data_IF_319881723829
#
_entry.id   IF_319881723829
#
_cell.length_a   1.000
_cell.length_b   1.000
_cell.length_c   1.000
_cell.angle_alpha   90.00
_cell.angle_beta   90.00
_cell.angle_gamma   90.00
#
_symmetry.space_group_name_H-M   'P 1'
#
loop_
_entity.id
_entity.type
_entity.pdbx_description
1 polymer ?
#
# COMPACT_ATOMS: atom_id res chain seq x y z
N UNK A 1 4.27 -8.38 20.15
CA UNK A 1 3.88 -9.37 18.98
C UNK A 1 3.32 -8.82 17.68
N UNK A 2 2.31 -8.80 17.54
CA UNK A 2 1.53 -8.11 16.46
C UNK A 2 1.75 -6.75 15.92
N UNK A 3 1.96 -5.83 16.92
CA UNK A 3 2.56 -4.88 16.72
C UNK A 3 4.17 -5.14 16.33
N UNK A 4 4.94 -5.70 16.23
CA UNK A 4 6.35 -5.77 15.41
C UNK A 4 6.02 -6.36 13.84
N UNK A 5 5.33 -7.35 13.94
CA UNK A 5 4.96 -8.06 12.47
C UNK A 5 4.17 -6.74 11.52
N UNK A 6 3.25 -6.03 12.50
CA UNK A 6 3.16 -4.92 11.63
C UNK A 6 3.57 -3.54 11.65
N UNK A 7 4.75 -3.55 12.48
CA UNK A 7 5.58 -2.74 12.28
C UNK A 7 6.86 -3.19 11.55
N UNK A 8 7.17 -4.20 11.13
CA UNK A 8 7.90 -4.80 10.04
C UNK A 8 7.03 -4.47 8.37
N UNK A 9 5.79 -4.71 8.77
CA UNK A 9 5.22 -4.93 7.14
C UNK A 9 4.69 -3.37 6.86
N UNK A 10 4.49 -2.60 7.91
CA UNK A 10 4.65 -0.65 7.98
C UNK A 10 5.40 -0.01 7.50
N UNK A 11 6.83 -0.70 7.49
CA UNK A 11 7.74 -0.32 7.32
C UNK A 11 8.26 -0.59 5.55
N UNK A 12 8.28 -2.11 5.85
CA UNK A 12 7.86 -2.85 3.94
C UNK A 12 6.93 -1.82 2.98
N UNK A 13 5.75 -1.67 3.81
CA UNK A 13 4.66 -0.54 2.89
C UNK A 13 4.95 0.48 2.81
N UNK A 14 5.61 1.27 3.88
CA UNK A 14 6.37 2.41 3.85
C UNK A 14 6.67 3.07 2.41
N UNK A 15 8.09 1.70 3.02
CA UNK A 15 9.31 1.87 1.75
C UNK A 15 8.53 1.67 0.51
N UNK A 16 7.18 0.83 0.11
CA UNK A 16 6.79 0.87 -1.15
C UNK A 16 5.84 1.61 -1.72
N UNK A 17 5.43 2.81 -0.71
CA UNK A 17 4.78 3.63 -1.00
C UNK A 17 5.75 5.22 -1.26
N UNK A 18 6.96 4.97 -0.69
CA UNK A 18 8.04 6.04 -0.66
C UNK A 18 8.97 5.46 -2.07
N UNK A 19 8.85 4.32 -2.40
CA UNK A 19 10.19 4.10 -3.62
C UNK A 19 9.36 3.50 -5.07
N UNK A 20 7.71 2.84 -4.72
CA UNK A 20 8.00 2.43 -6.03
C UNK A 20 6.46 3.37 -6.73
N UNK A 21 5.36 3.88 -6.16
CA UNK A 21 4.11 4.36 -6.38
C UNK A 21 3.71 5.61 -7.42
N UNK A 22 4.84 6.42 -6.63
CA UNK A 22 4.58 8.08 -7.44
C UNK A 22 5.88 7.94 -8.38
N UNK A 23 6.31 6.50 -8.79
CA UNK A 23 7.72 6.67 -9.85
C UNK A 23 7.19 5.92 -11.09
N UNK A 24 6.83 7.14 -12.05
CA UNK A 24 6.62 6.68 -13.73
C UNK A 24 7.67 6.92 -14.48
N UNK A 25 8.18 5.94 -15.31
CA UNK A 25 9.41 6.16 -16.14
C UNK A 25 9.07 6.11 -17.62
N UNK A 26 10.17 5.56 -18.67
CA UNK A 26 10.08 5.07 -19.81
C UNK A 26 9.00 4.14 -20.20
N UNK A 27 8.83 3.54 -19.13
CA UNK A 27 7.79 1.99 -19.25
C UNK A 27 6.43 2.69 -19.46
N UNK A 28 5.88 3.69 -18.70
CA UNK A 28 4.59 3.75 -18.47
C UNK A 28 4.06 4.65 -19.89
N UNK A 29 5.41 5.31 -21.07
CA UNK A 29 5.39 6.28 -22.01
C UNK A 29 4.87 5.02 -23.11
N UNK A 30 5.70 3.43 -22.93
CA UNK A 30 5.57 2.42 -23.58
C UNK A 30 4.26 1.90 -23.86
N UNK A 31 3.98 1.75 -22.44
CA UNK A 31 2.23 1.53 -22.05
C UNK A 31 1.22 2.49 -22.77
N UNK A 32 1.17 3.50 -22.49
CA UNK A 32 0.11 4.60 -22.82
C UNK A 32 0.10 4.54 -23.95
N UNK A 33 1.46 4.00 -25.17
CA UNK A 33 1.37 4.41 -26.50
C UNK A 33 0.65 2.92 -26.98
N UNK A 34 0.66 1.65 -26.20
CA UNK A 34 -0.30 0.48 -26.31
C UNK A 34 -1.78 0.63 -26.18
N UNK A 35 -2.79 -0.34 -27.13
CA UNK A 35 -4.27 0.03 -26.66
C UNK A 35 -4.41 -0.56 -25.44
N UNK A 36 -4.16 -0.13 -24.78
CA UNK A 36 -4.81 -0.18 -22.94
C UNK A 36 -5.60 1.33 -22.42
N UNK A 37 -6.42 1.22 -21.54
CA UNK A 37 -6.73 2.38 -21.55
C UNK A 37 -6.21 2.55 -20.23
N UNK A 38 -6.54 4.08 -19.66
CA UNK A 38 -5.95 4.80 -18.71
C UNK A 38 -6.34 3.91 -17.11
N UNK A 39 -7.86 3.36 -17.23
CA UNK A 39 -8.20 2.67 -16.06
C UNK A 39 -7.98 1.15 -16.19
N UNK A 40 -7.58 0.81 -17.22
CA UNK A 40 -6.58 -1.09 -17.31
C UNK A 40 -5.12 -0.44 -16.84
N UNK A 41 -4.64 0.81 -17.07
CA UNK A 41 -3.16 0.67 -16.27
C UNK A 41 -3.44 1.02 -15.01
N UNK A 42 -4.38 1.45 -14.51
CA UNK A 42 -4.54 1.77 -13.22
C UNK A 42 -4.18 0.84 -12.20
N UNK A 43 -5.54 0.03 -12.69
CA UNK A 43 -5.78 -1.48 -12.26
C UNK A 43 -4.57 -2.45 -12.43
N UNK A 44 -3.88 -2.29 -13.18
CA UNK A 44 -2.75 -3.34 -13.14
C UNK A 44 -1.66 -2.87 -12.17
N UNK A 45 -1.11 -1.53 -12.01
CA UNK A 45 -0.60 -0.99 -11.14
C UNK A 45 -0.29 -1.25 -9.61
N UNK A 46 -2.12 -1.16 -9.34
CA UNK A 46 -3.40 -1.54 -8.36
C UNK A 46 -2.60 -3.09 -7.81
N UNK A 47 -2.67 -3.98 -8.27
CA UNK A 47 -2.60 -5.17 -8.61
C UNK A 47 -1.54 -5.47 -8.54
N UNK A 48 -0.62 -5.01 -9.19
CA UNK A 48 1.28 -5.68 -8.78
C UNK A 48 1.23 -5.31 -7.99
N UNK A 49 1.13 -3.83 -6.90
CA UNK A 49 1.57 -3.37 -6.16
C UNK A 49 0.60 -4.19 -4.59
N UNK A 50 -0.81 -4.33 -4.77
CA UNK A 50 -0.99 -5.30 -3.73
C UNK A 50 -0.50 -6.58 -3.80
N UNK A 51 -0.46 -7.37 -4.82
CA UNK A 51 0.24 -8.70 -4.75
C UNK A 51 1.68 -8.99 -3.99
N UNK A 52 2.68 -8.05 -4.25
CA UNK A 52 3.89 -7.80 -3.74
C UNK A 52 3.97 -7.47 -2.09
N UNK A 53 2.67 -6.45 -1.97
CA UNK A 53 3.09 -5.84 -0.87
C UNK A 53 2.24 -6.92 -0.22
N UNK A 54 0.93 -7.67 0.28
CA UNK A 54 0.74 -8.47 0.72
C UNK A 54 1.38 -9.71 0.71
N UNK A 55 2.36 -10.23 -0.12
CA UNK A 55 2.92 -11.45 -0.30
C UNK A 55 4.34 -10.83 0.59
N UNK A 56 4.82 -9.63 0.35
CA UNK A 56 5.90 -9.02 0.93
C UNK A 56 5.52 -8.96 3.06
N UNK A 57 4.25 -8.78 3.06
CA UNK A 57 3.42 -8.38 4.29
C UNK A 57 3.42 -9.91 5.48
N UNK A 58 2.54 -10.83 4.22
CA UNK A 58 2.77 -12.23 5.04
C UNK A 58 3.70 -13.00 5.41
N UNK A 59 5.07 -12.36 4.28
CA UNK A 59 6.01 -13.35 4.72
C UNK A 59 6.88 -12.57 5.72
N UNK A 60 6.79 -11.60 6.07
CA UNK A 60 7.40 -10.59 7.31
C UNK A 60 6.55 -11.04 8.48
N UNK A 61 5.22 -11.23 8.61
CA UNK A 61 4.43 -11.83 9.75
C UNK A 61 4.93 -12.86 10.38
N UNK A 62 5.07 -13.89 9.34
CA UNK A 62 5.54 -15.34 9.51
C UNK A 62 6.98 -15.26 9.85
N UNK A 63 8.04 -14.72 9.15
CA UNK A 63 9.60 -14.67 9.63
C UNK A 63 9.50 -13.79 11.41
N UNK A 64 8.76 -12.98 11.30
CA UNK A 64 8.63 -12.16 12.80
C UNK A 64 7.92 -13.54 13.98
N UNK A 65 7.31 -14.36 13.24
CA UNK A 65 6.58 -15.61 14.21
C UNK A 65 7.75 -16.41 14.45
N UNK A 66 8.46 -17.20 13.28
CA UNK A 66 8.98 -18.14 13.04
C UNK A 66 10.40 -17.77 13.81
N UNK A 67 10.62 -16.82 13.73
CA UNK A 67 12.38 -16.68 14.07
C UNK A 67 12.13 -15.66 15.45
N UNK A 68 11.21 -14.33 15.24
CA UNK A 68 11.69 -13.32 16.29
C UNK A 68 10.94 -13.41 17.81
N UNK A 69 9.81 -14.33 17.94
CA UNK A 69 9.31 -15.15 18.27
C UNK A 69 8.50 -16.20 18.67
N UNK A 70 8.95 -16.99 18.48
CA UNK A 70 8.55 -18.59 18.29
C UNK A 70 7.75 -19.11 19.00
N UNK A 71 7.67 -18.76 20.38
CA UNK A 71 6.60 -19.03 21.39
C UNK A 71 5.51 -18.49 21.30
N UNK A 72 5.15 -17.38 20.45
CA UNK A 72 3.93 -17.12 20.22
C UNK A 72 2.82 -17.72 19.96
N UNK A 73 1.28 -17.83 19.73
CA UNK A 73 0.54 -18.15 19.49
C UNK A 73 0.14 -18.08 18.37
N UNK A 74 -0.64 -18.84 17.00
CA UNK A 74 -0.65 -18.74 15.50
C UNK A 74 -1.86 -18.03 15.96
N UNK A 75 -2.62 -17.45 16.74
CA UNK A 75 -3.18 -16.71 16.90
C UNK A 75 -2.77 -14.65 16.74
N UNK A 76 -1.81 -14.83 16.68
CA UNK A 76 -1.02 -13.42 16.89
C UNK A 76 -0.39 -13.12 15.57
N UNK A 77 -0.45 -14.34 14.59
CA UNK A 77 -0.05 -14.36 13.20
C UNK A 77 -1.24 -14.35 12.14
N UNK A 78 -2.41 -14.45 13.18
CA UNK A 78 -3.41 -14.37 12.45
C UNK A 78 -3.45 -13.17 12.25
N UNK A 79 -4.01 -12.48 13.67
CA UNK A 79 -4.06 -11.28 13.40
C UNK A 79 -3.17 -10.41 13.12
N UNK A 80 -1.81 -10.21 12.59
CA UNK A 80 -0.29 -9.79 11.95
C UNK A 80 -1.13 -9.54 10.38
N UNK A 81 -1.93 -10.94 9.69
CA UNK A 81 -1.67 -11.20 8.44
C UNK A 81 -3.31 -9.93 8.29
N UNK A 82 -4.09 -10.37 9.36
CA UNK A 82 -5.41 -9.51 8.86
C UNK A 82 -4.81 -8.25 9.10
N UNK A 83 -4.40 -7.25 9.91
CA UNK A 83 -3.34 -5.84 9.77
C UNK A 83 -3.10 -5.92 8.28
N UNK A 84 -1.92 -6.27 7.77
CA UNK A 84 -1.95 -6.57 6.48
C UNK A 84 -3.14 -6.43 5.58
N UNK A 85 -4.05 -7.50 5.82
CA UNK A 85 -5.14 -7.21 4.26
C UNK A 85 -5.83 -5.97 4.73
N UNK A 86 -5.78 -5.25 5.82
CA UNK A 86 -6.50 -4.10 6.29
C UNK A 86 -5.73 -2.96 5.66
N UNK A 87 -4.35 -2.82 6.34
CA UNK A 87 -2.89 -1.48 5.71
C UNK A 87 -2.97 -1.87 4.42
N UNK A 88 -2.73 -2.68 3.22
CA UNK A 88 -2.45 -2.56 1.94
C UNK A 88 -3.49 -1.92 0.80
N UNK A 89 -4.52 -1.99 1.03
CA UNK A 89 -5.67 -1.28 0.35
C UNK A 89 -5.51 -0.25 0.64
N UNK A 90 -5.37 0.86 1.67
CA UNK A 90 -5.11 1.76 2.44
C UNK A 90 -3.67 2.49 1.42
N UNK A 91 -2.69 2.05 1.70
CA UNK A 91 -1.73 2.37 1.01
C UNK A 91 -1.49 2.15 -0.14
N UNK A 92 -2.22 1.54 -0.83
CA UNK A 92 -2.20 1.42 -2.14
C UNK A 92 -2.85 2.55 -2.77
N UNK A 93 -4.38 2.62 -2.35
CA UNK A 93 -5.03 4.07 -2.56
C UNK A 93 -4.15 4.86 -2.45
N UNK A 94 -3.87 5.24 -1.29
CA UNK A 94 -3.17 6.40 -1.01
C UNK A 94 -1.70 6.68 -2.29
N UNK A 95 -0.55 5.63 -2.44
CA UNK A 95 0.32 5.62 -3.51
C UNK A 95 -0.37 5.89 -5.22
N UNK A 96 -1.36 5.32 -5.39
CA UNK A 96 -2.11 5.31 -6.93
C UNK A 96 -2.71 6.86 -6.70
N UNK A 97 -3.15 7.06 -5.70
CA UNK A 97 -3.90 8.71 -5.64
C UNK A 97 -2.43 9.70 -5.79
N UNK A 98 -1.37 9.84 -5.14
CA UNK A 98 -0.01 10.09 -5.26
C UNK A 98 1.20 10.33 -6.33
N UNK A 99 0.69 9.40 -7.06
CA UNK A 99 1.07 8.89 -8.58
C UNK A 99 0.43 9.59 -9.21
N UNK A 100 -0.90 9.93 -9.71
CA UNK A 100 -1.86 11.08 -10.34
C UNK A 100 -1.59 11.91 -10.03
N UNK A 101 -1.59 12.56 -8.78
CA UNK A 101 -1.65 13.95 -8.21
C UNK A 101 0.01 14.51 -8.19
N UNK A 102 0.71 14.38 -7.94
CA UNK A 102 2.63 14.20 -7.94
C UNK A 102 2.91 13.58 -8.94
N UNK A 103 3.27 13.33 -10.08
CA UNK A 103 3.85 12.15 -10.67
C UNK A 103 5.49 12.98 -10.74
N UNK A 104 6.47 11.95 -10.50
CA UNK A 104 7.58 11.99 -10.34
C UNK A 104 8.17 11.28 -11.44
N UNK A 105 9.32 11.79 -11.85
CA UNK A 105 10.23 11.32 -13.02
C UNK A 105 10.95 10.28 -12.40
N UNK A 106 11.30 9.23 -12.77
CA UNK A 106 12.48 8.45 -12.42
C UNK A 106 13.32 8.02 -13.93
N UNK A 107 14.73 8.65 -13.68
CA UNK A 107 15.69 9.09 -14.16
C UNK A 107 16.49 7.67 -14.36
N UNK A 108 15.60 6.95 -15.76
CA UNK A 108 16.80 5.15 -15.66
C UNK A 108 18.43 5.58 -15.78
N UNK A 109 18.54 6.73 -17.22
CA UNK A 109 20.23 6.66 -17.17
C UNK A 109 21.14 6.94 -15.71
N UNK A 110 20.77 7.89 -15.01
CA UNK A 110 21.53 8.03 -14.24
C UNK A 110 21.18 7.28 -12.56
N UNK A 111 20.55 6.26 -12.95
CA UNK A 111 19.81 5.55 -12.12
C UNK A 111 19.95 6.21 -10.45
N UNK A 112 19.13 7.46 -10.79
CA UNK A 112 19.19 8.66 -9.53
C UNK A 112 17.27 8.81 -9.32
N UNK A 113 17.24 8.98 -8.19
CA UNK A 113 16.15 9.07 -7.81
C UNK A 113 15.73 10.45 -7.65
N UNK A 114 15.05 11.45 -8.36
CA UNK A 114 14.47 12.94 -7.91
C UNK A 114 13.92 12.73 -6.41
N UNK A 115 14.14 13.53 -6.01
CA UNK A 115 13.51 13.59 -4.27
C UNK A 115 12.11 13.76 -4.40
N UNK A 116 11.29 12.73 -3.34
CA UNK A 116 9.83 12.70 -2.92
C UNK A 116 9.79 14.31 -2.65
N UNK A 117 8.47 14.98 -2.80
CA UNK A 117 8.08 16.05 -2.47
C UNK A 117 8.02 15.62 -0.71
N UNK A 118 7.60 16.72 0.19
CA UNK A 118 7.55 16.61 1.63
C UNK A 118 6.57 15.64 1.74
N UNK A 119 5.37 16.57 0.90
CA UNK A 119 3.66 16.29 0.92
C UNK A 119 3.76 14.76 0.47
N UNK A 120 4.65 14.21 -0.61
CA UNK A 120 4.09 12.75 -0.88
C UNK A 120 4.29 11.72 0.28
N UNK A 121 5.69 12.39 0.99
CA UNK A 121 6.23 11.42 2.05
C UNK A 121 5.25 11.09 3.08
N UNK A 122 4.62 12.69 3.56
CA UNK A 122 3.75 13.23 4.38
C UNK A 122 2.58 12.11 4.46
N UNK A 123 1.91 12.65 3.16
CA UNK A 123 0.37 11.58 2.43
C UNK A 123 1.12 9.52 2.58
N UNK A 124 2.02 9.34 2.22
CA UNK A 124 2.58 7.87 2.38
C UNK A 124 2.39 7.30 3.83
N UNK A 125 3.04 8.60 4.83
CA UNK A 125 2.95 7.92 6.14
C UNK A 125 1.78 7.88 6.62
N UNK A 126 0.88 9.20 6.54
CA UNK A 126 -0.65 9.19 7.04
C UNK A 126 -1.05 8.12 6.55
N UNK A 127 -1.09 7.42 5.41
CA UNK A 127 -1.46 6.42 4.92
C UNK A 127 -1.50 4.98 5.68
N UNK A 128 -0.45 5.20 5.84
CA UNK A 128 0.11 3.63 6.27
C UNK A 128 -0.44 3.69 8.31
N UNK A 129 -0.27 4.69 8.76
CA UNK A 129 -1.04 5.32 9.84
C UNK A 129 -2.48 5.15 10.04
N UNK A 130 -3.02 5.71 9.01
CA UNK A 130 -4.47 5.11 9.21
C UNK A 130 -5.27 3.63 8.70
N UNK A 131 -4.04 3.04 8.16
CA UNK A 131 -4.11 2.36 7.89
C UNK A 131 -3.98 0.64 8.87
N UNK A 132 -3.21 1.32 10.00
CA UNK A 132 -2.64 0.59 11.14
C UNK A 132 -3.28 0.59 12.30
N UNK A 133 -4.64 1.87 12.60
CA UNK A 133 -5.64 2.18 13.47
C UNK A 133 -6.17 0.48 13.80
N UNK A 134 -7.21 0.16 12.83
CA UNK A 134 -7.34 -1.20 12.89
C UNK A 134 -6.81 -2.26 13.62
N UNK A 135 -5.77 -2.83 13.24
CA UNK A 135 -4.71 -3.51 13.69
C UNK A 135 -4.67 -3.05 15.67
N UNK A 136 -4.26 -1.49 15.48
CA UNK A 136 -3.98 -1.12 17.39
C UNK A 136 -5.13 -1.49 18.00
N UNK A 137 -6.07 -1.14 17.66
CA UNK A 137 -7.30 -1.35 18.61
C UNK A 137 -7.41 -3.05 18.62
N UNK A 138 -7.54 -3.61 17.87
CA UNK A 138 -7.45 -5.33 17.99
C UNK A 138 -6.56 -5.64 19.04
N UNK A 139 -5.31 -5.48 18.15
CA UNK A 139 -4.02 -5.82 19.33
C UNK A 139 -4.24 -5.07 21.12
N UNK A 140 -4.96 -4.04 21.47
CA UNK A 140 -5.11 -3.11 22.36
C UNK A 140 -6.54 -3.81 23.16
N UNK A 141 -7.24 -4.54 22.75
CA UNK A 141 -8.29 -5.36 22.87
C UNK A 141 -7.58 -6.92 23.35
N UNK A 142 -7.46 -7.63 22.63
CA UNK A 142 -6.51 -8.44 23.04
C UNK A 142 -6.07 -8.86 25.03
N UNK A 143 -4.94 -7.46 24.30
CA UNK A 143 -4.11 -7.48 25.45
C UNK A 143 -4.75 -6.89 26.51
N UNK A 144 -6.28 -6.32 26.47
CA UNK A 144 -7.07 -5.93 27.88
C UNK A 144 -7.40 -7.01 28.14
N UNK A 145 -7.62 -8.76 27.71
CA UNK A 145 -8.18 -9.51 28.10
C UNK A 145 -9.00 -10.44 27.13
N UNK A 146 -9.22 -9.16 25.84
CA UNK A 146 -10.12 -9.52 25.13
C UNK A 146 -10.31 -11.02 24.18
N UNK A 147 -11.96 -11.56 24.01
CA UNK A 147 -11.52 -12.39 23.33
C UNK A 147 -10.37 -12.16 21.78
N UNK A 148 -9.84 -13.26 21.23
CA UNK A 148 -8.86 -13.46 19.86
C UNK A 148 -9.92 -13.10 18.65
N UNK A 149 -11.24 -13.57 18.86
CA UNK A 149 -11.82 -14.00 17.84
C UNK A 149 -12.80 -12.36 17.79
N UNK A 150 -13.12 -11.90 19.02
CA UNK A 150 -13.95 -10.73 18.41
C UNK A 150 -12.90 -9.64 17.91
N UNK A 151 -11.27 -9.85 17.97
CA UNK A 151 -10.55 -9.12 17.38
C UNK A 151 -10.23 -9.55 15.89
N UNK A 152 -10.15 -10.63 15.78
CA UNK A 152 -10.44 -11.32 14.18
C UNK A 152 -12.00 -10.79 13.45
N UNK A 153 -12.86 -11.12 14.15
CA UNK A 153 -13.90 -10.82 13.43
C UNK A 153 -13.60 -8.96 12.53
N UNK A 154 -13.51 -8.18 14.25
CA UNK A 154 -13.02 -6.67 13.79
C UNK A 154 -12.18 -6.53 12.78
N UNK A 155 -11.45 -7.06 12.29
CA UNK A 155 -10.04 -6.89 11.32
C UNK A 155 -10.46 -7.18 9.86
N UNK A 156 -11.48 -8.77 9.88
CA UNK A 156 -12.34 -9.11 8.78
C UNK A 156 -13.44 -8.02 8.27
N UNK A 157 -13.89 -7.52 9.04
CA UNK A 157 -15.11 -6.29 8.98
C UNK A 157 -14.27 -5.26 8.29
N UNK A 158 -12.98 -4.80 9.25
CA UNK A 158 -12.20 -3.64 9.02
C UNK A 158 -11.91 -4.10 7.35
N UNK A 159 -11.46 -4.94 7.18
CA UNK A 159 -10.55 -5.51 5.58
C UNK A 159 -11.31 -5.52 4.74
N UNK A 160 -12.89 -6.03 4.78
CA UNK A 160 -13.52 -6.07 3.53
C UNK A 160 -14.68 -4.78 3.27
N UNK A 161 -14.38 -3.59 4.62
CA UNK A 161 -14.82 -1.72 4.33
C UNK A 161 -13.78 -1.50 3.37
N UNK A 162 -12.29 -1.68 3.92
CA UNK A 162 -11.18 -1.04 3.02
C UNK A 162 -11.44 -1.70 1.77
N UNK A 163 -11.35 -2.82 1.39
CA UNK A 163 -10.95 -3.66 0.18
C UNK A 163 -12.54 -2.82 -0.44
N UNK A 164 -13.84 -2.55 -0.44
CA UNK A 164 -14.63 -2.41 -0.85
C UNK A 164 -14.45 -0.96 -1.27
N UNK A 165 -14.11 0.52 -0.35
CA UNK A 165 -13.40 1.82 -0.49
C UNK A 165 -12.56 1.32 -1.72
N UNK A 166 -11.56 0.57 -1.68
CA UNK A 166 -10.39 0.89 -2.21
C UNK A 166 -11.32 0.74 -3.83
N UNK A 167 -11.77 -0.42 -3.86
CA UNK A 167 -12.61 -0.62 -5.12
C UNK A 167 -13.63 0.31 -5.63
N UNK A 168 -13.72 1.04 -4.86
CA UNK A 168 -14.66 2.13 -5.51
C UNK A 168 -13.58 3.47 -5.56
N UNK A 169 -12.71 3.59 -5.09
CA UNK A 169 -11.53 4.89 -5.17
C UNK A 169 -10.54 4.41 -6.31
N UNK A 170 -10.33 3.23 -6.93
CA UNK A 170 -10.08 2.86 -8.15
C UNK A 170 -10.63 3.33 -9.32
N UNK A 171 -11.86 3.33 -9.42
CA UNK A 171 -12.92 4.22 -10.72
C UNK A 171 -12.16 5.56 -10.20
N UNK A 172 -12.22 6.02 -9.35
CA UNK A 172 -12.03 7.51 -9.29
C UNK A 172 -10.93 7.95 -8.86
N UNK A 173 -9.47 7.49 -8.99
CA UNK A 173 -8.21 7.67 -9.17
C UNK A 173 -8.20 7.10 -11.18
N UNK A 174 -8.94 6.54 -11.86
CA UNK A 174 -8.81 6.02 -13.24
C UNK A 174 -8.88 7.24 -13.39
N UNK A 175 -10.59 7.52 -13.52
CA UNK A 175 -10.71 8.93 -14.10
C UNK A 175 -9.86 10.04 -14.03
N UNK A 176 -9.62 10.80 -12.67
CA UNK A 176 -8.41 11.33 -12.32
C UNK A 176 -6.89 11.22 -13.17
N UNK A 177 -6.83 9.94 -13.47
CA UNK A 177 -6.08 9.91 -14.27
C UNK A 177 -5.91 10.23 -16.12
N UNK A 178 -7.25 9.79 -16.20
CA UNK A 178 -7.49 10.08 -17.53
C UNK A 178 -7.87 11.63 -17.64
N UNK A 179 -8.11 12.43 -17.33
CA UNK A 179 -8.51 13.49 -16.89
C UNK A 179 -6.83 14.64 -17.02
N UNK A 180 -5.67 13.63 -16.57
CA UNK A 180 -4.32 14.46 -16.07
C UNK A 180 -3.47 13.32 -17.11
N UNK A 181 -3.77 13.09 -17.90
CA UNK A 181 -2.80 12.01 -18.45
C UNK A 181 -1.23 13.16 -19.17
N UNK A 182 -2.03 13.95 -19.92
CA UNK A 182 -1.31 15.45 -20.54
C UNK A 182 -0.03 15.66 -19.65
N UNK A 183 -0.49 16.12 -18.61
CA UNK A 183 -0.42 16.26 -17.32
C UNK A 183 1.18 15.10 -16.91
N UNK A 184 0.60 14.03 -16.92
CA UNK A 184 1.38 12.91 -15.84
C UNK A 184 2.25 12.72 -16.72
N UNK A 185 2.18 12.62 -19.00
CA UNK A 185 3.13 12.56 -19.67
C UNK A 185 4.11 13.98 -19.52
N UNK A 186 3.83 15.49 -19.31
CA UNK A 186 5.02 16.05 -19.61
C UNK A 186 5.44 16.19 -17.96
N UNK A 187 5.07 15.45 -17.12
CA UNK A 187 5.61 15.89 -16.12
C UNK A 187 7.17 14.62 -16.15
N UNK A 188 6.85 13.51 -16.70
CA UNK A 188 7.30 12.07 -16.76
C UNK A 188 8.56 12.45 -18.22
N UNK A 189 8.01 13.42 -19.09
CA UNK A 189 8.88 13.35 -20.16
C UNK A 189 9.94 14.62 -20.17
N UNK A 190 9.43 15.39 -19.24
CA UNK A 190 10.68 16.29 -19.52
C UNK A 190 11.95 16.42 -19.37
N UNK A 191 13.00 16.15 -19.93
CA UNK A 191 14.72 16.00 -19.69
C UNK A 191 15.14 17.58 -19.29
#
# INVERSE_FOLDING_TARGET
>A
MAGFGNYAAALILLTFTHNTFAYDGRGLLNLMNAPITPEQLIRAKARVHQLVSLGAGVLASLFCWLYVAPSASAGWVCVAIMGVLVVVPIVTTVGLWVSVQYPIKFDASLNRRERQPLLVSIAGFAGVLLGSIPLLIAVRFIQAGGALDSALLTLIVAALLVWFIHCKMLVRISLAFSRRQSEVLSAITRV
#
